data_IF_131007494626
#
_entry.id   IF_131007494626
#
_cell.length_a   1.000
_cell.length_b   1.000
_cell.length_c   1.000
_cell.angle_alpha   90.00
_cell.angle_beta   90.00
_cell.angle_gamma   90.00
#
_symmetry.space_group_name_H-M   'P 1'
#
loop_
_entity.id
_entity.type
_entity.pdbx_description
1 polymer ?
#
# COMPACT_ATOMS: atom_id res chain seq x y z
N UNK A 1 -6.43 -1.14 17.73
CA UNK A 1 -6.62 -0.81 16.17
C UNK A 1 -6.68 -2.17 15.59
N UNK A 2 -7.37 -2.64 14.12
CA UNK A 2 -6.71 -3.76 13.30
C UNK A 2 -5.49 -3.66 12.86
N UNK A 3 -4.80 -2.39 12.65
CA UNK A 3 -3.68 -2.17 12.54
C UNK A 3 -2.34 -2.26 13.14
N UNK A 4 -2.73 -2.32 14.58
CA UNK A 4 -2.13 -2.34 15.71
C UNK A 4 -1.43 -3.16 15.86
N UNK A 5 -1.69 -4.54 15.10
CA UNK A 5 -1.60 -5.96 15.30
C UNK A 5 -0.05 -5.88 14.43
N UNK A 6 0.01 -5.32 13.68
CA UNK A 6 1.26 -5.43 12.71
C UNK A 6 2.32 -4.17 12.89
N UNK A 7 3.59 -4.90 13.66
CA UNK A 7 4.78 -4.01 13.52
C UNK A 7 5.21 -3.43 12.23
N UNK A 8 4.78 -3.87 11.02
CA UNK A 8 4.90 -3.38 9.56
C UNK A 8 4.12 -3.99 8.95
N UNK A 9 3.24 -3.43 7.99
CA UNK A 9 2.29 -3.53 7.10
C UNK A 9 2.14 -2.13 5.95
N UNK A 10 2.09 -2.65 4.55
CA UNK A 10 1.98 -2.23 3.29
C UNK A 10 0.46 -2.04 2.63
N UNK A 11 0.26 -0.82 2.24
CA UNK A 11 -1.25 -1.43 1.05
C UNK A 11 -1.43 -0.08 0.33
N UNK A 12 -1.81 -0.67 -0.69
CA UNK A 12 -2.35 0.51 -1.95
C UNK A 12 -3.44 1.34 -2.29
N UNK A 13 -3.95 1.92 -2.59
CA UNK A 13 -5.11 2.76 -2.81
C UNK A 13 -5.27 3.18 -3.93
N UNK A 14 -6.06 2.60 -4.90
CA UNK A 14 -5.94 3.08 -6.34
C UNK A 14 -7.65 3.75 -6.78
N UNK A 15 -7.44 5.02 -6.95
CA UNK A 15 -8.84 5.63 -7.39
C UNK A 15 -9.14 5.27 -8.70
N UNK A 16 -9.77 4.13 -8.78
CA UNK A 16 -10.48 3.30 -9.47
C UNK A 16 -11.56 2.61 -8.91
N UNK A 17 -12.36 1.76 -9.86
CA UNK A 17 -13.69 0.38 -9.32
C UNK A 17 -12.86 -0.38 -9.41
N UNK A 18 -13.12 -1.46 -8.29
CA UNK A 18 -12.95 -2.80 -8.04
C UNK A 18 -12.44 -3.71 -9.35
N UNK A 19 -13.99 -3.28 -10.02
CA UNK A 19 -14.28 -4.36 -11.52
C UNK A 19 -12.78 -3.85 -12.77
N UNK A 20 -12.04 -3.09 -12.49
CA UNK A 20 -11.09 -2.60 -13.85
C UNK A 20 -10.09 -3.45 -13.43
N UNK A 21 -9.64 -3.09 -11.74
CA UNK A 21 -8.42 -4.19 -11.74
C UNK A 21 -8.74 -5.69 -11.71
N UNK A 22 -9.44 -6.15 -11.94
CA UNK A 22 -9.96 -7.31 -12.12
C UNK A 22 -9.73 -7.88 -13.28
N UNK A 23 -10.23 -7.40 -14.34
CA UNK A 23 -10.41 -7.03 -15.52
C UNK A 23 -9.13 -7.00 -16.03
N UNK A 24 -8.33 -5.79 -15.53
CA UNK A 24 -7.15 -6.26 -15.97
C UNK A 24 -5.58 -7.02 -15.53
N UNK A 25 -6.41 -7.97 -14.04
CA UNK A 25 -5.35 -8.79 -13.74
C UNK A 25 -6.16 -9.98 -14.55
N UNK A 26 -7.10 -10.17 -14.80
CA UNK A 26 -7.79 -11.33 -15.52
C UNK A 26 -7.39 -11.52 -17.16
N UNK A 27 -7.44 -10.36 -17.59
CA UNK A 27 -6.67 -10.17 -19.43
C UNK A 27 -4.89 -10.39 -19.55
N UNK A 28 -4.38 -10.21 -18.67
CA UNK A 28 -3.05 -10.25 -18.33
C UNK A 28 -1.69 -11.27 -17.43
N UNK A 29 -2.98 -11.77 -16.30
CA UNK A 29 -2.11 -12.66 -15.27
C UNK A 29 -2.51 -13.45 -15.38
N UNK A 30 -3.78 -13.99 -16.01
CA UNK A 30 -3.99 -15.83 -16.10
C UNK A 30 -3.91 -16.55 -17.24
N UNK A 31 -3.21 -15.60 -18.20
CA UNK A 31 -3.34 -16.77 -19.25
C UNK A 31 -2.27 -17.88 -19.65
N UNK A 32 -1.58 -17.92 -18.71
CA UNK A 32 -0.50 -18.94 -18.34
C UNK A 32 -0.86 -20.41 -17.37
N UNK A 33 -1.83 -19.94 -16.40
CA UNK A 33 -2.36 -20.85 -15.12
C UNK A 33 -1.71 -20.75 -14.30
N UNK A 34 -0.36 -19.89 -14.24
CA UNK A 34 0.62 -20.30 -13.08
C UNK A 34 -0.01 -19.39 -11.36
N UNK A 35 -1.20 -18.12 -11.91
CA UNK A 35 -1.65 -17.75 -11.05
C UNK A 35 -3.20 -17.35 -11.04
N UNK A 36 -3.82 -17.47 -10.10
CA UNK A 36 -5.62 -17.61 -10.36
C UNK A 36 -6.05 -16.00 -9.25
N UNK A 37 -7.00 -15.71 -9.72
CA UNK A 37 -7.63 -14.61 -9.21
C UNK A 37 -8.93 -15.64 -8.22
N UNK A 38 -9.23 -15.78 -7.39
CA UNK A 38 -10.39 -16.10 -6.03
C UNK A 38 -11.58 -14.94 -5.64
N UNK A 39 -12.30 -15.06 -5.60
CA UNK A 39 -13.57 -14.24 -5.21
C UNK A 39 -13.97 -15.14 -3.90
N UNK A 40 -13.29 -13.79 -2.65
CA UNK A 40 -13.58 -14.14 -1.14
C UNK A 40 -12.97 -12.91 -0.65
N UNK A 41 -13.99 -12.98 0.67
CA UNK A 41 -13.88 -11.89 1.69
C UNK A 41 -12.71 -11.63 1.99
N UNK A 42 -12.05 -9.90 2.62
CA UNK A 42 -11.05 -9.88 2.74
C UNK A 42 -10.59 -10.20 4.13
N UNK A 43 -9.32 -10.66 4.04
CA UNK A 43 -8.59 -10.90 5.10
C UNK A 43 -7.37 -10.61 5.48
N UNK A 44 -7.17 -10.20 6.74
CA UNK A 44 -5.24 -9.87 7.36
C UNK A 44 -4.94 -11.45 7.27
N UNK A 45 -4.86 -12.33 6.16
CA UNK A 45 -4.07 -13.68 6.36
C UNK A 45 -3.02 -13.82 5.56
N UNK A 46 -2.33 -12.88 5.31
CA UNK A 46 -1.32 -12.93 4.32
C UNK A 46 -0.13 -13.06 5.13
N UNK A 47 -0.23 -12.08 5.91
CA UNK A 47 1.04 -13.12 6.90
C UNK A 47 0.49 -12.27 8.91
N UNK A 48 1.35 -12.80 9.65
CA UNK A 48 0.68 -12.25 11.04
C UNK A 48 1.74 -10.91 11.16
N UNK A 49 2.55 -10.46 11.52
CA UNK A 49 3.26 -9.20 12.08
C UNK A 49 3.73 -8.37 11.07
N UNK A 50 4.70 -9.05 10.05
CA UNK A 50 5.24 -8.34 9.15
C UNK A 50 5.01 -9.03 7.64
N UNK A 51 5.50 -8.33 6.72
CA UNK A 51 5.61 -9.19 5.11
C UNK A 51 7.31 -9.95 5.21
N UNK A 52 6.90 -11.00 4.91
CA UNK A 52 8.33 -11.65 4.71
C UNK A 52 9.55 -10.48 3.68
N UNK A 53 10.65 -10.58 3.96
CA UNK A 53 11.74 -10.25 3.82
C UNK A 53 12.27 -10.39 2.41
N UNK A 54 12.86 -9.85 1.63
CA UNK A 54 13.04 -11.13 0.30
C UNK A 54 11.31 -11.58 -0.82
N UNK A 55 11.92 -12.02 -1.84
CA UNK A 55 11.25 -12.51 -2.94
C UNK A 55 11.16 -14.36 -3.59
N UNK A 56 11.26 -14.85 -2.09
CA UNK A 56 11.04 -16.24 -2.55
C UNK A 56 9.62 -16.74 -1.75
N UNK A 57 8.78 -16.29 -1.78
CA UNK A 57 7.58 -16.51 -1.40
C UNK A 57 6.40 -15.95 -2.25
N UNK A 58 5.93 -16.91 -2.41
CA UNK A 58 4.83 -17.07 -4.06
C UNK A 58 4.02 -15.76 -3.80
N UNK A 59 3.61 -15.35 -4.22
CA UNK A 59 3.12 -13.37 -4.59
C UNK A 59 1.37 -14.00 -4.39
N UNK A 60 1.26 -12.94 -3.42
CA UNK A 60 -0.22 -12.80 -2.54
C UNK A 60 -0.72 -11.53 -2.77
N UNK A 61 -2.22 -10.98 -3.16
CA UNK A 61 -2.53 -9.96 -2.90
C UNK A 61 -3.90 -9.62 -2.92
N UNK A 62 -4.61 -9.40 -2.24
CA UNK A 62 -5.86 -8.58 -1.79
C UNK A 62 -6.42 -7.76 -2.93
N UNK A 63 -7.55 -7.56 -3.31
CA UNK A 63 -7.52 -6.27 -3.93
C UNK A 63 -9.04 -6.24 -3.31
N UNK A 64 -10.06 -5.27 -2.72
CA UNK A 64 -10.89 -5.32 -2.22
C UNK A 64 -11.66 -3.60 -2.24
N UNK A 65 -12.96 -3.22 -2.12
CA UNK A 65 -13.57 -1.83 -2.08
C UNK A 65 -13.47 -2.07 -0.20
N UNK A 66 -13.43 -0.64 0.03
CA UNK A 66 -13.53 -0.31 1.76
C UNK A 66 -15.48 -0.56 1.51
N UNK A 67 -16.10 -0.76 2.81
CA UNK A 67 -16.68 -0.36 2.67
C UNK A 67 -17.68 1.33 3.30
N UNK A 68 -17.04 2.05 3.76
CA UNK A 68 -16.70 3.06 4.07
C UNK A 68 -16.53 3.90 2.66
N UNK A 69 -15.98 3.08 1.44
CA UNK A 69 -15.23 4.70 0.10
C UNK A 69 -15.64 3.43 -0.95
N UNK A 70 -16.32 3.36 -1.65
CA UNK A 70 -16.66 2.42 -2.75
C UNK A 70 -15.96 3.49 -4.02
N UNK A 71 -14.95 4.36 -4.29
CA UNK A 71 -14.83 5.12 -5.19
C UNK A 71 -13.35 4.69 -5.41
N UNK A 72 -13.05 3.67 -4.15
CA UNK A 72 -11.60 3.43 -4.44
C UNK A 72 -11.36 1.95 -3.97
N UNK A 73 -9.97 1.20 -4.83
CA UNK A 73 -9.73 -0.29 -4.76
C UNK A 73 -8.48 -0.16 -3.77
N UNK A 74 -8.37 -0.85 -2.89
CA UNK A 74 -7.36 -1.72 -1.85
C UNK A 74 -6.34 -2.35 -2.46
N UNK A 75 -5.41 -2.53 -2.42
CA UNK A 75 -4.40 -3.53 -2.45
C UNK A 75 -3.54 -4.23 -1.39
N UNK A 76 -4.00 -5.16 -0.90
CA UNK A 76 -2.90 -5.31 0.50
C UNK A 76 -2.04 -6.79 0.04
N UNK A 77 -0.90 -6.43 0.33
CA UNK A 77 -0.03 -8.11 -0.30
C UNK A 77 0.80 -8.73 0.62
N UNK A 78 1.10 -9.61 0.32
CA UNK A 78 2.63 -10.09 1.11
C UNK A 78 3.89 -9.45 0.97
N UNK A 79 4.14 -9.05 0.22
CA UNK A 79 5.48 -7.95 -0.47
C UNK A 79 6.01 -7.31 0.83
N UNK A 80 6.67 -7.45 1.36
CA UNK A 80 7.44 -5.77 1.72
C UNK A 80 7.42 -4.86 0.79
N UNK A 81 7.85 -4.32 -0.01
CA UNK A 81 7.21 -3.01 -0.61
C UNK A 81 5.65 -2.81 -1.37
N UNK A 82 4.91 -3.50 -0.66
CA UNK A 82 4.01 -3.33 -0.74
C UNK A 82 3.23 -3.72 -2.24
N UNK A 83 4.34 -4.58 -3.16
CA UNK A 83 3.66 -4.77 -4.44
C UNK A 83 4.39 -3.92 -5.42
N UNK A 84 4.92 -2.75 -5.33
CA UNK A 84 5.12 -1.45 -5.94
C UNK A 84 4.90 -1.49 -7.32
N UNK A 85 5.77 -2.92 -7.84
CA UNK A 85 5.69 -2.74 -9.50
C UNK A 85 4.39 -2.89 -9.95
N UNK A 86 3.55 -4.18 -9.31
CA UNK A 86 2.49 -4.07 -9.34
C UNK A 86 1.42 -3.56 -9.34
N UNK A 87 1.83 -2.72 -8.28
CA UNK A 87 0.82 -0.76 -8.31
C UNK A 87 1.41 -0.12 -9.31
N UNK A 88 2.15 -0.05 -9.62
CA UNK A 88 2.53 1.17 -10.95
C UNK A 88 2.12 0.43 -12.15
N UNK A 89 2.57 -0.76 -12.37
CA UNK A 89 1.64 -1.09 -13.75
C UNK A 89 0.17 -1.60 -13.63
N UNK A 90 -0.47 -1.50 -12.48
CA UNK A 90 -2.52 -1.12 -12.42
C UNK A 90 -2.57 0.11 -13.08
N UNK A 91 -1.61 0.93 -12.30
CA UNK A 91 -1.89 2.46 -12.66
C UNK A 91 -1.93 2.77 -13.58
N UNK A 92 -1.04 2.45 -14.41
CA UNK A 92 -0.68 2.66 -15.67
C UNK A 92 -1.35 1.73 -17.10
N UNK A 93 -1.71 0.77 -16.81
CA UNK A 93 -2.71 0.01 -17.28
C UNK A 93 -4.29 1.05 -17.30
N UNK A 94 -4.75 1.05 -15.84
CA UNK A 94 -6.25 1.46 -16.07
C UNK A 94 -6.31 3.13 -16.08
N UNK A 95 -4.91 3.88 -15.83
CA UNK A 95 -5.19 5.14 -16.31
C UNK A 95 -5.71 5.91 -15.01
N UNK A 96 -4.90 5.21 -13.79
CA UNK A 96 -5.53 5.88 -12.59
C UNK A 96 -4.38 6.28 -11.38
N UNK A 97 -4.77 7.15 -10.66
CA UNK A 97 -4.01 7.61 -9.47
C UNK A 97 -4.25 6.41 -8.30
N UNK A 98 -3.10 5.96 -7.54
CA UNK A 98 -2.48 5.03 -7.09
C UNK A 98 -1.63 5.41 -6.05
N UNK A 99 -2.53 5.91 -4.76
CA UNK A 99 -1.52 5.22 -3.26
C UNK A 99 -0.55 4.63 -2.34
N UNK A 100 0.38 4.35 -2.63
CA UNK A 100 1.27 3.48 -1.42
C UNK A 100 1.77 3.91 -0.43
N UNK A 101 1.35 3.18 0.79
CA UNK A 101 2.11 3.46 2.08
C UNK A 101 2.72 2.00 2.49
N UNK A 102 3.79 2.40 3.07
CA UNK A 102 4.56 1.68 4.09
C UNK A 102 4.88 2.51 5.69
N UNK A 103 4.39 1.24 6.06
CA UNK A 103 3.88 1.59 7.74
C UNK A 103 4.32 1.07 8.41
N UNK A 104 5.56 1.83 9.65
CA UNK A 104 6.28 0.46 10.31
C UNK A 104 6.36 1.48 12.51
N UNK A 105 5.96 0.28 12.86
CA UNK A 105 6.49 1.10 14.29
C UNK A 105 7.89 1.63 14.37
N UNK A 106 8.11 2.89 15.07
CA UNK A 106 9.86 3.22 15.50
C UNK A 106 10.46 2.34 15.78
N UNK A 107 10.20 1.44 16.74
CA UNK A 107 10.92 0.78 17.42
C UNK A 107 11.61 -0.19 16.41
N UNK A 108 11.11 -0.40 15.43
CA UNK A 108 11.38 -1.57 14.84
C UNK A 108 13.64 -1.69 14.08
N UNK A 109 14.22 -2.17 14.07
CA UNK A 109 15.21 -2.23 13.53
C UNK A 109 15.50 -2.38 12.20
N UNK A 110 14.29 -2.25 11.39
CA UNK A 110 14.61 -1.64 9.79
C UNK A 110 13.01 -0.94 9.55
N UNK A 111 13.26 -0.16 10.74
CA UNK A 111 12.01 1.22 10.75
C UNK A 111 11.93 1.82 9.34
N UNK A 112 11.03 1.72 8.63
CA UNK A 112 10.58 2.28 7.26
C UNK A 112 9.14 3.13 7.02
N UNK A 113 8.81 4.47 7.21
CA UNK A 113 7.60 4.90 7.10
C UNK A 113 7.83 5.72 6.04
N UNK A 114 7.33 5.42 4.70
CA UNK A 114 6.93 5.81 3.44
C UNK A 114 5.70 6.13 2.83
N UNK A 115 5.45 6.96 1.70
CA UNK A 115 4.73 6.80 1.26
C UNK A 115 4.99 7.27 -0.72
N UNK A 116 4.10 6.55 -1.79
CA UNK A 116 4.69 7.08 -2.94
C UNK A 116 3.24 7.57 -3.41
N UNK A 117 3.48 8.37 -4.46
CA UNK A 117 1.96 8.30 -4.59
C UNK A 117 2.46 8.76 -6.49
N UNK A 118 1.70 7.54 -7.32
CA UNK A 118 1.19 7.16 -9.02
C UNK A 118 -0.24 7.85 -9.46
N UNK A 119 0.20 8.42 -10.69
CA UNK A 119 -0.10 8.86 -11.63
C UNK A 119 -0.54 8.49 -13.02
N UNK A 120 -0.78 7.72 -13.50
CA UNK A 120 -1.20 7.04 -14.78
C UNK A 120 -0.12 6.28 -14.97
N UNK A 121 0.38 5.49 -13.94
CA UNK A 121 1.91 4.75 -13.82
C UNK A 121 3.08 5.51 -13.87
N UNK A 122 3.46 6.97 -13.28
CA UNK A 122 4.72 7.76 -13.14
C UNK A 122 4.18 8.23 -12.03
N UNK A 123 6.02 8.10 -11.25
CA UNK A 123 6.07 8.48 -9.79
C UNK A 123 6.01 9.73 -10.15
N UNK A 124 5.09 10.20 -9.09
CA UNK A 124 5.13 11.95 -9.05
C UNK A 124 5.23 12.24 -7.81
N UNK A 125 5.10 11.53 -6.52
CA UNK A 125 5.69 11.83 -5.46
C UNK A 125 6.35 10.68 -4.61
N UNK A 126 7.69 10.79 -3.94
CA UNK A 126 8.01 9.87 -3.37
C UNK A 126 8.66 10.60 -2.02
N UNK A 127 8.05 9.72 -0.87
CA UNK A 127 8.38 10.40 0.30
C UNK A 127 9.15 9.07 1.19
N UNK A 128 10.17 8.86 1.74
CA UNK A 128 10.29 7.75 3.38
C UNK A 128 11.73 8.25 4.02
N UNK A 129 11.28 8.43 5.38
CA UNK A 129 12.29 8.18 6.14
C UNK A 129 12.20 6.70 6.64
N UNK A 130 13.61 6.22 6.68
CA UNK A 130 14.32 4.84 7.39
C UNK A 130 15.12 5.06 7.88
N UNK A 131 15.38 3.16 8.56
CA UNK A 131 16.46 3.35 9.53
C UNK A 131 17.51 2.38 8.99
N UNK A 132 18.61 2.50 8.23
CA UNK A 132 19.78 1.82 7.55
C UNK A 132 21.36 2.23 8.28
N UNK A 133 21.57 1.37 8.98
CA UNK A 133 22.62 2.18 10.10
C UNK A 133 22.36 2.93 10.24
N UNK A 134 22.00 4.45 9.75
CA UNK A 134 21.99 5.76 10.72
C UNK A 134 20.33 6.17 9.60
N UNK A 135 19.36 6.98 10.33
CA UNK A 135 18.61 7.56 9.97
C UNK A 135 18.62 8.20 8.97
N UNK A 136 17.65 7.96 7.47
CA UNK A 136 17.75 8.78 6.46
C UNK A 136 16.33 9.03 5.98
N UNK A 137 16.20 10.27 5.04
CA UNK A 137 14.99 10.78 4.79
C UNK A 137 15.51 11.08 3.31
N UNK A 138 14.12 10.72 2.34
CA UNK A 138 14.86 10.60 0.81
C UNK A 138 13.50 11.24 0.66
N UNK A 139 13.31 12.59 -0.44
CA UNK A 139 11.94 12.76 -1.47
C UNK A 139 12.53 13.52 -2.25
N UNK A 140 11.15 13.25 -3.12
CA UNK A 140 11.46 13.48 -4.50
C UNK A 140 10.29 13.98 -5.06
N UNK A 141 9.87 14.67 -6.13
CA UNK A 141 8.64 15.00 -6.48
C UNK A 141 7.95 15.94 -6.19
N UNK A 142 6.53 16.87 -6.32
CA UNK A 142 5.93 17.41 -6.11
C UNK A 142 5.27 17.41 -4.94
N UNK A 143 5.45 18.44 -3.65
CA UNK A 143 4.72 18.24 -1.86
C UNK A 143 3.59 18.22 -2.72
N UNK A 144 2.65 17.27 -2.02
CA UNK A 144 1.16 17.34 -2.10
C UNK A 144 0.38 18.06 -1.48
N UNK A 145 -0.95 18.22 -1.75
CA UNK A 145 -1.69 19.13 -0.80
C UNK A 145 -2.43 18.65 0.43
N UNK A 146 -2.13 17.27 0.74
CA UNK A 146 -2.33 16.73 2.16
C UNK A 146 -1.11 16.79 2.79
N UNK A 147 0.32 16.90 2.40
CA UNK A 147 1.65 16.54 3.01
C UNK A 147 1.15 18.22 4.29
N UNK A 148 2.25 18.00 5.15
CA UNK A 148 3.06 18.88 5.60
C UNK A 148 4.43 19.25 5.65
N UNK A 149 4.85 20.36 4.42
CA UNK A 149 6.20 20.39 4.20
C UNK A 149 6.75 20.82 6.00
N UNK A 150 6.64 21.39 6.91
CA UNK A 150 7.05 21.75 7.70
C UNK A 150 7.76 20.55 8.90
N UNK A 151 7.21 19.07 8.49
CA UNK A 151 7.88 17.91 9.29
C UNK A 151 9.17 17.58 8.58
N UNK A 152 9.05 17.96 6.94
CA UNK A 152 10.39 17.21 6.63
C UNK A 152 11.72 18.85 6.83
N UNK A 153 11.12 19.52 7.38
CA UNK A 153 12.48 20.52 7.98
C UNK A 153 12.84 20.13 9.36
N UNK A 154 12.19 19.21 10.10
CA UNK A 154 12.47 18.39 11.49
C UNK A 154 13.93 17.99 11.83
N UNK A 155 14.59 18.57 12.79
CA UNK A 155 16.31 18.05 13.24
C UNK A 155 15.89 16.59 13.39
N UNK A 156 15.23 15.85 13.95
CA UNK A 156 15.39 14.41 13.68
C UNK A 156 14.47 13.60 12.89
N UNK A 157 15.55 13.36 11.77
CA UNK A 157 15.13 12.36 11.04
C UNK A 157 14.23 11.40 11.00
N UNK A 158 14.09 11.10 11.69
CA UNK A 158 13.13 9.96 12.05
C UNK A 158 11.78 10.55 12.43
N UNK A 159 11.61 11.55 12.77
CA UNK A 159 10.73 12.44 12.60
C UNK A 159 9.82 12.89 11.27
N UNK A 160 10.51 13.30 10.52
CA UNK A 160 10.30 13.59 9.00
C UNK A 160 9.41 13.34 8.53
N UNK A 161 8.96 11.70 8.68
CA UNK A 161 8.07 10.76 7.96
C UNK A 161 8.03 9.65 9.06
N UNK A 162 6.89 9.78 10.10
CA UNK A 162 6.83 8.84 10.73
C UNK A 162 5.12 7.88 10.77
N UNK A 163 4.89 7.03 11.58
CA UNK A 163 3.57 6.53 11.29
C UNK A 163 2.36 7.56 11.28
N UNK A 164 2.58 8.23 12.90
CA UNK A 164 1.69 9.62 13.13
C UNK A 164 1.26 10.34 11.76
N UNK A 165 2.16 10.77 10.84
CA UNK A 165 2.17 11.78 10.07
C UNK A 165 1.38 10.75 8.56
N UNK A 166 2.02 9.46 8.27
CA UNK A 166 1.13 8.90 7.50
C UNK A 166 0.04 8.70 7.68
N UNK A 167 -0.39 8.47 8.74
CA UNK A 167 -1.93 8.36 8.63
C UNK A 167 -2.83 9.66 9.35
N UNK A 168 -2.46 10.72 9.19
CA UNK A 168 -2.53 11.97 8.92
C UNK A 168 -3.11 11.96 7.65
N UNK A 169 -1.68 11.86 6.74
CA UNK A 169 -2.05 11.95 5.06
C UNK A 169 -3.48 10.95 4.58
N UNK A 170 -3.15 9.88 5.27
CA UNK A 170 -4.49 8.79 4.78
C UNK A 170 -5.71 9.56 5.30
N UNK A 171 -5.64 9.59 6.58
CA UNK A 171 -7.39 10.61 6.72
C UNK A 171 -7.62 12.22 5.82
N UNK A 172 -6.30 12.68 5.28
CA UNK A 172 -6.82 13.94 4.27
C UNK A 172 -7.27 13.26 2.99
N UNK A 173 -6.49 12.32 2.67
CA UNK A 173 -7.30 11.46 1.36
C UNK A 173 -8.44 10.69 1.54
N UNK A 174 -9.08 10.71 2.24
CA UNK A 174 -10.23 9.62 2.88
C UNK A 174 -9.97 8.56 3.25
N UNK A 175 -8.69 7.89 3.29
CA UNK A 175 -8.47 6.55 3.97
C UNK A 175 -8.24 6.20 5.14
N UNK A 176 -10.05 5.87 5.90
CA UNK A 176 -9.85 5.52 7.28
C UNK A 176 -9.33 4.53 7.68
N UNK A 177 -7.95 4.09 7.27
CA UNK A 177 -7.30 3.00 7.48
C UNK A 177 -7.62 2.30 9.27
N UNK A 178 -7.37 3.73 10.05
CA UNK A 178 -7.59 2.92 11.27
C UNK A 178 -9.10 2.70 11.53
N UNK A 179 -10.21 2.74 10.97
CA UNK A 179 -11.52 2.37 11.20
C UNK A 179 -11.24 0.70 10.78
N UNK A 180 -12.33 0.32 11.29
CA UNK A 180 -12.26 -1.24 11.28
C UNK A 180 -13.23 -1.57 9.67
N UNK A 181 -14.50 -0.73 9.52
CA UNK A 181 -15.17 -0.44 8.32
C UNK A 181 -14.16 -0.27 6.89
N UNK A 182 -13.05 0.32 6.86
CA UNK A 182 -12.01 0.30 6.05
C UNK A 182 -11.56 -0.84 5.58
N UNK A 183 -11.28 -1.64 6.32
CA UNK A 183 -10.74 -3.06 5.90
C UNK A 183 -11.95 -3.88 5.95
N UNK A 184 -13.27 -3.68 5.87
CA UNK A 184 -14.62 -4.71 5.83
C UNK A 184 -14.27 -4.45 4.68
N UNK A 185 -15.01 -6.11 3.72
CA UNK A 185 -15.48 -6.42 2.11
C UNK A 185 -15.70 -7.11 2.37
N UNK A 186 -16.96 -7.71 1.68
CA UNK A 186 -17.64 -8.81 1.02
C UNK A 186 -16.92 -9.19 -0.47
N UNK A 187 -17.16 -8.01 -1.37
CA UNK A 187 -16.32 -7.73 -2.53
C UNK A 187 -14.49 -7.81 -2.50
N UNK A 188 -14.01 -8.33 -2.58
CA UNK A 188 -13.01 -8.67 -2.61
C UNK A 188 -12.47 -9.98 -3.39
N UNK A 189 -10.88 -10.41 -4.05
CA UNK A 189 -10.64 -11.09 -5.05
C UNK A 189 -8.96 -10.94 -4.34
N UNK A 190 -8.90 -12.42 -3.78
CA UNK A 190 -7.22 -12.86 -4.27
C UNK A 190 -6.48 -13.26 -5.02
N UNK A 191 -5.58 -12.58 -5.54
CA UNK A 191 -4.38 -12.95 -6.57
C UNK A 191 -3.56 -13.57 -5.81
N UNK A 192 -3.12 -15.06 -6.40
CA UNK A 192 -2.21 -15.74 -5.74
C UNK A 192 -1.59 -16.69 -7.08
N UNK A 193 -0.39 -16.84 -6.80
CA UNK A 193 0.36 -17.62 -7.43
C UNK A 193 0.49 -18.90 -6.98
N UNK A 194 0.06 -19.99 -8.30
CA UNK A 194 0.11 -21.81 -7.57
C UNK A 194 0.97 -22.57 -8.08
N UNK A 195 1.66 -22.31 -9.38
CA UNK A 195 3.02 -22.76 -9.57
C UNK A 195 4.36 -22.02 -10.27
#
# INVERSE_FOLDING_TARGET
MLIEQFSYFTFSCFQCPLEDIVKTLSANFLENGKRKLSLKPFMFDLYNNSPLKGGAHFEKAYFFVPAINRNISVMYSNYSDGWNTLARWLSSKIQCDCYNFQITNIDSSDSMNSFNFIQNGADVRTVYAMKDSKWIFYENGIIQWFEDESYYKRKLIKNRLNKDILLSYCVKLGFAITEANFWKSEDAVLLERIQ
#
